data_IF_470222096019
#
_entry.id   IF_470222096019
#
_cell.length_a   1.000
_cell.length_b   1.000
_cell.length_c   1.000
_cell.angle_alpha   90.00
_cell.angle_beta   90.00
_cell.angle_gamma   90.00
#
_symmetry.space_group_name_H-M   'P 1'
#
loop_
_entity.id
_entity.type
_entity.pdbx_description
1 polymer ?
#
# COMPACT_ATOMS: atom_id res chain seq x y z
N UNK A 1 -23.41 -10.77 0.92
CA UNK A 1 -22.06 -10.42 0.06
C UNK A 1 -22.06 -10.70 -1.24
N UNK A 2 -21.77 -9.97 -2.04
CA UNK A 2 -22.17 -10.10 -3.62
C UNK A 2 -20.25 -10.74 -3.99
N UNK A 3 -20.24 -11.75 -4.48
CA UNK A 3 -19.16 -12.23 -5.17
C UNK A 3 -17.89 -11.85 -5.17
N UNK A 4 -17.94 -10.48 -5.88
CA UNK A 4 -16.52 -9.36 -5.94
C UNK A 4 -16.72 -9.07 -4.40
N UNK A 5 -17.23 -8.51 -3.42
CA UNK A 5 -16.94 -8.14 -2.32
C UNK A 5 -15.70 -8.96 -1.59
N UNK A 6 -16.72 -10.47 -1.76
CA UNK A 6 -15.72 -11.56 -1.15
C UNK A 6 -14.41 -11.92 -2.03
N UNK A 7 -14.29 -11.67 -3.58
CA UNK A 7 -13.14 -11.58 -4.16
C UNK A 7 -11.66 -10.71 -3.79
N UNK A 8 -12.42 -9.43 -3.32
CA UNK A 8 -12.03 -8.24 -2.94
C UNK A 8 -11.29 -8.07 -1.90
N UNK A 9 -11.92 -8.73 -0.73
CA UNK A 9 -11.89 -9.40 0.85
C UNK A 9 -10.68 -10.17 0.83
N UNK A 10 -10.25 -11.33 -0.30
CA UNK A 10 -9.45 -12.21 0.48
C UNK A 10 -8.08 -12.36 -0.40
N UNK A 11 -8.06 -10.97 -1.70
CA UNK A 11 -7.27 -9.88 -1.91
C UNK A 11 -6.66 -9.20 -1.43
N UNK A 12 -7.70 -8.77 -0.59
CA UNK A 12 -7.09 -7.80 0.43
C UNK A 12 -6.23 -8.39 1.70
N UNK A 13 -6.74 -9.52 1.99
CA UNK A 13 -6.42 -9.93 3.43
C UNK A 13 -4.60 -10.34 2.80
N UNK A 14 -4.59 -11.20 1.36
CA UNK A 14 -3.33 -11.48 1.38
C UNK A 14 -2.32 -10.35 1.13
N UNK A 15 -3.16 -9.36 0.47
CA UNK A 15 -2.51 -8.26 0.47
C UNK A 15 -1.69 -8.03 2.07
N UNK A 16 -2.33 -7.57 2.59
CA UNK A 16 -2.14 -7.47 4.19
C UNK A 16 -0.91 -8.38 4.53
N UNK A 17 -0.97 -9.49 4.53
CA UNK A 17 -0.10 -10.12 5.08
C UNK A 17 1.21 -10.47 4.29
N UNK A 18 1.17 -10.24 2.85
CA UNK A 18 2.06 -10.35 1.86
C UNK A 18 2.91 -8.83 2.43
N UNK A 19 2.21 -7.72 2.61
CA UNK A 19 2.97 -6.68 2.91
C UNK A 19 3.45 -6.27 3.61
N UNK A 20 2.61 -7.15 5.18
CA UNK A 20 3.60 -6.66 6.38
C UNK A 20 4.93 -7.56 6.07
N UNK A 21 5.06 -9.02 5.54
CA UNK A 21 6.33 -9.61 5.17
C UNK A 21 7.35 -8.48 4.43
N UNK A 22 6.36 -7.81 3.73
CA UNK A 22 7.75 -7.48 2.26
C UNK A 22 8.62 -6.31 3.19
N UNK A 23 7.56 -5.63 4.39
CA UNK A 23 7.95 -4.28 5.21
C UNK A 23 9.25 -5.01 6.23
N UNK A 24 8.73 -6.07 7.10
CA UNK A 24 10.07 -6.85 7.64
C UNK A 24 11.19 -7.43 7.48
N UNK A 25 10.70 -7.76 5.48
CA UNK A 25 11.58 -9.26 5.04
C UNK A 25 13.08 -8.26 4.39
N UNK A 26 14.50 -9.00 4.43
CA UNK A 26 15.31 -8.37 4.35
C UNK A 26 15.45 -7.67 2.87
N UNK A 27 15.50 -6.61 2.76
CA UNK A 27 15.47 -5.57 1.75
C UNK A 27 16.59 -6.58 0.26
N UNK A 28 15.70 -6.27 -0.92
CA UNK A 28 16.45 -7.50 -2.12
C UNK A 28 16.78 -8.61 -1.62
N UNK A 29 16.26 -10.20 -0.87
CA UNK A 29 16.33 -10.88 -0.69
C UNK A 29 15.94 -11.32 -1.37
N UNK A 30 15.46 -13.58 -1.58
CA UNK A 30 14.58 -13.68 -2.54
C UNK A 30 13.53 -13.27 -1.77
N UNK A 31 13.44 -14.05 -0.61
CA UNK A 31 11.90 -13.86 0.17
C UNK A 31 11.39 -12.09 -0.15
N UNK A 32 11.90 -11.46 0.10
CA UNK A 32 11.13 -9.71 -0.41
C UNK A 32 10.74 -9.63 -2.10
N UNK A 33 11.63 -10.50 -2.74
CA UNK A 33 10.66 -10.25 -4.35
C UNK A 33 9.68 -11.21 -4.45
N UNK A 34 9.81 -12.37 -3.82
CA UNK A 34 8.66 -13.40 -3.42
C UNK A 34 7.36 -12.96 -3.19
N UNK A 35 7.41 -12.16 -1.70
CA UNK A 35 6.47 -11.35 -1.18
C UNK A 35 5.80 -9.99 -1.75
N UNK A 36 7.15 -9.47 -2.22
CA UNK A 36 6.84 -8.23 -2.70
C UNK A 36 5.85 -8.78 -4.20
N UNK A 37 6.43 -9.73 -4.96
CA UNK A 37 5.54 -10.42 -6.10
C UNK A 37 3.84 -10.80 -5.87
N UNK A 38 3.55 -11.05 -4.77
CA UNK A 38 2.03 -11.65 -4.24
C UNK A 38 1.84 -10.40 -3.60
N UNK A 39 2.06 -9.53 -3.41
CA UNK A 39 1.50 -8.15 -2.38
C UNK A 39 1.18 -7.15 -3.66
N UNK A 40 2.17 -7.40 -4.65
CA UNK A 40 2.15 -6.31 -6.07
C UNK A 40 0.98 -6.94 -6.82
N UNK A 41 0.22 -8.55 -7.01
CA UNK A 41 -0.55 -9.01 -7.66
C UNK A 41 -1.95 -9.03 -6.84
N UNK A 42 -1.86 -8.94 -5.89
CA UNK A 42 -2.91 -8.89 -4.78
C UNK A 42 -3.70 -7.50 -4.81
N UNK A 43 -2.96 -6.76 -4.53
CA UNK A 43 -2.74 -5.28 -4.58
C UNK A 43 -3.14 -4.66 -5.84
N UNK A 44 -3.07 -4.65 -6.70
CA UNK A 44 -3.66 -4.60 -8.09
C UNK A 44 -4.87 -5.15 -8.34
N UNK A 45 -5.48 -6.73 -7.80
CA UNK A 45 -6.97 -7.24 -7.58
C UNK A 45 -7.78 -6.61 -7.08
N UNK A 46 -7.41 -5.81 -5.64
CA UNK A 46 -8.16 -5.93 -4.79
C UNK A 46 -8.40 -4.15 -4.91
N UNK A 47 -7.33 -3.53 -5.73
CA UNK A 47 -8.05 -2.00 -6.17
C UNK A 47 -8.83 -2.30 -6.96
N UNK A 48 -8.45 -3.30 -8.32
CA UNK A 48 -9.55 -3.33 -9.45
C UNK A 48 -10.82 -3.71 -9.15
N UNK A 49 -10.89 -4.43 -8.11
CA UNK A 49 -11.84 -5.05 -7.57
C UNK A 49 -13.16 -3.42 -6.70
N UNK A 50 -12.10 -3.32 -5.88
CA UNK A 50 -12.88 -2.02 -5.49
C UNK A 50 -13.37 -0.92 -6.17
N UNK A 51 -12.99 -0.64 -8.11
CA UNK A 51 -13.88 0.22 -8.81
C UNK A 51 -14.97 -0.24 -9.09
N UNK A 52 -15.30 -1.55 -8.95
CA UNK A 52 -16.32 -2.01 -9.40
C UNK A 52 -17.54 -2.47 -8.38
N UNK A 53 -17.52 -2.16 -6.70
CA UNK A 53 -17.73 -2.05 -6.09
C UNK A 53 -18.91 -0.70 -5.38
N UNK A 54 -20.06 -0.99 -6.07
CA UNK A 54 -20.85 0.45 -5.45
C UNK A 54 -21.80 0.39 -4.39
N UNK A 55 -21.57 -0.66 -3.41
CA UNK A 55 -23.04 -0.61 -2.63
C UNK A 55 -22.98 0.02 -1.14
N UNK A 56 -22.13 1.14 -1.29
CA UNK A 56 -22.05 2.06 -0.34
C UNK A 56 -22.95 3.20 -0.68
N UNK A 57 -22.55 4.04 -1.76
CA UNK A 57 -22.99 4.71 -2.44
C UNK A 57 -23.93 4.99 -3.70
N UNK A 58 -24.04 3.54 -4.33
CA UNK A 58 -25.25 3.56 -5.67
C UNK A 58 -24.00 3.92 -6.87
N UNK A 59 -23.02 4.85 -6.60
CA UNK A 59 -21.67 5.52 -7.75
C UNK A 59 -20.71 5.35 -7.36
N UNK A 60 -20.20 6.21 -7.97
CA UNK A 60 -18.53 6.11 -7.75
C UNK A 60 -18.55 6.89 -6.21
N UNK A 61 -17.45 6.93 -5.70
CA UNK A 61 -17.24 7.34 -4.04
C UNK A 61 -15.87 7.73 -3.65
N UNK A 62 -15.73 7.81 -2.43
CA UNK A 62 -14.38 7.57 -1.98
C UNK A 62 -14.04 6.86 -1.74
N UNK A 63 -13.94 5.87 -1.78
CA UNK A 63 -13.54 4.49 -1.97
C UNK A 63 -12.87 3.77 -3.04
N UNK A 64 -13.91 4.45 -4.45
CA UNK A 64 -13.01 4.43 -5.33
C UNK A 64 -12.09 5.06 -6.10
N UNK A 65 -11.92 6.62 -5.33
CA UNK A 65 -11.12 7.45 -5.53
C UNK A 65 -9.53 7.11 -4.87
N UNK A 66 -9.98 6.34 -3.23
CA UNK A 66 -8.62 5.57 -2.45
C UNK A 66 -7.95 4.67 -3.94
N UNK A 67 -8.71 3.51 -4.04
CA UNK A 67 -8.04 2.68 -4.83
C UNK A 67 -7.62 3.28 -5.93
N UNK A 68 -8.19 4.40 -6.83
CA UNK A 68 -6.93 5.23 -7.96
C UNK A 68 -6.16 5.74 -7.37
N UNK A 69 -6.06 6.37 -6.39
CA UNK A 69 -4.40 7.06 -5.53
C UNK A 69 -3.73 5.55 -5.25
N UNK A 70 -4.52 4.70 -4.48
CA UNK A 70 -3.74 3.14 -4.51
C UNK A 70 -2.90 2.46 -5.72
N UNK A 71 -3.47 2.78 -6.44
CA UNK A 71 -2.75 2.17 -7.96
C UNK A 71 -1.97 2.95 -8.76
N UNK A 72 -1.92 4.42 -8.16
CA UNK A 72 -0.95 5.50 -8.85
C UNK A 72 0.33 5.19 -7.37
N UNK A 73 0.13 5.11 -6.52
CA UNK A 73 1.44 4.74 -5.81
C UNK A 73 2.01 3.57 -5.87
N UNK A 74 1.59 2.75 -6.21
CA UNK A 74 1.78 1.01 -6.63
C UNK A 74 2.49 1.49 -7.92
N UNK A 75 2.25 2.09 -9.04
CA UNK A 75 2.38 2.30 -10.23
C UNK A 75 4.15 3.46 -9.69
N UNK A 76 3.97 4.21 -8.94
CA UNK A 76 5.32 4.38 -8.27
C UNK A 76 6.02 4.14 -7.86
N UNK A 77 5.46 3.53 -7.07
CA UNK A 77 6.88 2.20 -6.46
C UNK A 77 7.34 1.41 -7.58
N UNK A 78 6.74 1.44 -8.25
CA UNK A 78 7.40 -0.06 -9.29
C UNK A 78 8.04 0.80 -10.76
N UNK A 79 7.58 1.29 -11.15
CA UNK A 79 8.09 2.42 -12.74
C UNK A 79 9.87 2.60 -12.05
N UNK A 80 10.46 3.25 -10.96
CA UNK A 80 11.88 3.33 -10.22
C UNK A 80 12.37 1.93 -10.53
N UNK A 81 11.97 0.53 -10.44
CA UNK A 81 12.74 -0.52 -9.93
C UNK A 81 13.00 -1.15 -11.68
N UNK A 82 11.44 -0.70 -12.57
CA UNK A 82 11.89 -1.19 -14.29
C UNK A 82 12.88 0.33 -14.74
N UNK A 83 12.88 1.44 -14.93
CA UNK A 83 13.36 2.57 -15.17
C UNK A 83 14.85 2.67 -14.69
N UNK A 84 15.02 2.03 -13.22
CA UNK A 84 16.63 2.54 -12.66
C UNK A 84 16.44 3.99 -12.64
N UNK A 85 15.26 4.85 -12.45
CA UNK A 85 15.29 6.12 -12.20
C UNK A 85 14.31 7.32 -11.34
N UNK A 86 15.14 7.74 -10.33
CA UNK A 86 16.49 8.80 -11.61
C UNK A 86 17.51 7.90 -10.50
N UNK A 87 18.60 8.40 -11.45
CA UNK A 87 19.89 7.87 -10.74
C UNK A 87 19.97 8.61 -9.00
N UNK A 88 21.00 7.10 -7.99
CA UNK A 88 21.13 7.20 -6.95
C UNK A 88 19.57 7.14 -6.04
N UNK A 89 18.52 7.69 -6.52
CA UNK A 89 17.29 7.56 -5.39
C UNK A 89 16.33 6.40 -6.16
N UNK A 90 16.61 5.52 -7.23
CA UNK A 90 15.53 4.89 -7.78
C UNK A 90 15.13 3.32 -6.43
N UNK A 91 16.05 3.48 -5.46
CA UNK A 91 15.75 2.56 -4.40
C UNK A 91 15.11 2.90 -2.97
N UNK A 92 15.28 3.80 -2.98
CA UNK A 92 14.52 4.98 -1.77
C UNK A 92 12.94 5.49 -2.43
N UNK A 93 13.14 5.33 -3.45
CA UNK A 93 11.55 5.98 -3.93
C UNK A 93 10.52 4.68 -4.52
N UNK A 94 11.63 3.63 -5.04
CA UNK A 94 10.78 2.01 -4.32
C UNK A 94 10.60 1.97 -3.06
N UNK A 95 11.08 2.36 -2.24
CA UNK A 95 11.23 1.90 -0.54
C UNK A 95 9.92 2.75 -0.05
N UNK A 96 9.97 3.93 -0.15
CA UNK A 96 8.47 4.41 0.17
C UNK A 96 7.30 4.92 -0.36
N UNK A 97 7.26 4.27 -1.64
CA UNK A 97 6.17 4.33 -2.48
C UNK A 97 5.71 2.63 -1.61
N UNK A 98 6.21 1.83 -2.09
CA UNK A 98 6.00 0.40 -1.54
C UNK A 98 5.55 0.50 0.23
N UNK A 99 6.20 1.48 1.11
CA UNK A 99 5.88 1.89 2.17
C UNK A 99 4.69 2.48 2.25
N UNK A 100 4.31 3.51 1.64
CA UNK A 100 3.36 4.51 1.58
C UNK A 100 1.84 3.72 0.78
N UNK A 101 1.97 2.37 0.17
CA UNK A 101 0.99 2.13 -0.91
C UNK A 101 0.22 1.13 0.47
N UNK A 102 1.53 0.17 1.32
CA UNK A 102 1.20 -0.66 2.41
C UNK A 102 0.07 0.32 3.41
N UNK A 103 0.93 1.24 4.09
CA UNK A 103 0.52 2.20 4.80
C UNK A 103 -0.71 3.14 4.36
N UNK A 104 -0.99 3.28 2.97
CA UNK A 104 -2.45 3.41 2.47
C UNK A 104 -3.38 2.12 2.69
N UNK A 105 -3.39 0.89 2.04
CA UNK A 105 -3.66 -0.60 2.49
C UNK A 105 -4.43 -0.84 4.01
N UNK A 106 -3.56 -0.37 5.19
CA UNK A 106 -3.76 -0.35 6.46
C UNK A 106 -4.87 0.82 6.56
N UNK A 107 -5.02 1.75 6.37
CA UNK A 107 -5.59 3.05 6.33
C UNK A 107 -6.94 2.91 6.07
N UNK A 108 -6.86 1.74 4.64
CA UNK A 108 -8.66 1.93 3.93
C UNK A 108 -8.96 0.70 4.79
N UNK A 109 -8.16 -0.01 5.30
CA UNK A 109 -9.26 -1.23 6.14
C UNK A 109 -9.66 -0.42 7.33
N UNK A 110 -8.52 0.18 8.52
CA UNK A 110 -9.25 0.81 9.15
C UNK A 110 -10.37 1.51 9.08
N UNK A 111 -10.32 2.51 8.13
CA UNK A 111 -11.48 2.94 7.97
C UNK A 111 -12.64 2.22 7.74
N UNK A 112 -12.30 1.48 6.79
CA UNK A 112 -13.58 0.38 6.43
C UNK A 112 -14.60 -0.08 7.43
N UNK A 113 -13.31 -0.69 8.45
CA UNK A 113 -13.45 -0.82 10.15
C UNK A 113 -14.40 -0.16 10.95
N UNK A 114 -13.48 1.18 11.02
CA UNK A 114 -14.42 2.04 11.89
C UNK A 114 -15.82 2.47 11.60
N UNK A 115 -15.76 2.51 10.14
CA UNK A 115 -16.44 2.80 9.25
C UNK A 115 -18.45 2.21 9.36
N UNK A 116 -18.00 1.00 10.14
CA UNK A 116 -18.84 -0.09 9.90
C UNK A 116 -19.73 -0.51 11.74
N UNK A 117 -19.18 0.53 12.75
CA UNK A 117 -18.95 0.37 13.80
C UNK A 117 -20.51 1.05 14.20
N UNK A 118 -21.43 0.04 15.02
CA UNK A 118 -22.69 1.24 15.22
C UNK A 118 -22.53 2.63 16.11
N UNK A 119 -23.02 3.30 15.39
CA UNK A 119 -22.91 4.85 16.18
C UNK A 119 -22.57 5.81 14.96
N UNK A 120 -21.44 5.21 14.16
CA UNK A 120 -20.70 5.79 12.83
C UNK A 120 -21.96 6.32 11.43
N UNK A 121 -23.10 6.32 11.43
CA UNK A 121 -23.90 6.18 10.18
C UNK A 121 -23.82 7.25 10.25
N UNK A 122 -24.28 8.49 11.18
CA UNK A 122 -24.45 9.85 10.50
C UNK A 122 -23.06 10.61 10.97
N UNK A 123 -21.76 9.99 10.89
CA UNK A 123 -20.26 10.91 10.79
C UNK A 123 -19.45 9.88 9.84
N UNK A 124 -19.99 8.97 9.26
CA UNK A 124 -19.68 8.38 8.32
C UNK A 124 -18.03 9.14 7.62
N UNK A 125 -18.26 10.40 6.58
CA UNK A 125 -17.42 10.88 6.40
C UNK A 125 -16.04 11.32 7.34
N UNK A 126 -16.50 11.92 7.67
CA UNK A 126 -15.44 12.24 9.03
C UNK A 126 -14.61 10.97 9.80
N UNK A 127 -15.21 9.86 10.09
CA UNK A 127 -14.73 8.83 10.99
C UNK A 127 -13.68 8.10 9.98
N UNK A 128 -14.10 7.94 8.44
CA UNK A 128 -12.99 7.48 7.31
C UNK A 128 -12.01 8.82 7.51
N UNK A 129 -12.59 10.14 6.96
CA UNK A 129 -10.90 10.84 7.29
C UNK A 129 -10.25 11.00 8.64
N UNK A 130 -10.57 10.59 9.77
CA UNK A 130 -9.89 10.95 10.91
C UNK A 130 -8.90 9.94 11.28
N UNK A 131 -9.47 8.75 10.61
CA UNK A 131 -9.25 7.65 11.14
C UNK A 131 -7.89 7.48 9.60
N UNK A 132 -7.91 7.68 8.63
CA UNK A 132 -7.42 7.47 7.01
C UNK A 132 -5.91 8.86 7.59
N UNK A 133 -6.24 10.03 8.03
CA UNK A 133 -5.40 10.83 8.80
C UNK A 133 -4.17 9.87 9.88
N UNK A 134 -5.30 9.60 11.05
CA UNK A 134 -4.37 9.23 11.88
C UNK A 134 -3.23 7.91 11.60
N UNK A 135 -3.66 7.17 10.57
CA UNK A 135 -2.75 6.02 9.94
C UNK A 135 -1.80 6.29 9.07
N UNK A 136 -2.23 7.20 8.40
CA UNK A 136 -1.10 7.86 7.73
C UNK A 136 -0.41 8.70 8.26
N UNK A 137 -0.63 9.25 9.35
CA UNK A 137 0.43 10.63 10.26
C UNK A 137 1.47 9.48 11.12
N UNK A 138 1.08 8.30 11.76
CA UNK A 138 1.76 7.39 12.19
C UNK A 138 2.81 6.43 11.26
N UNK A 139 1.84 6.38 9.99
CA UNK A 139 2.68 5.54 8.87
C UNK A 139 4.11 6.65 8.22
N UNK A 140 3.21 7.82 8.34
CA UNK A 140 4.23 9.06 7.67
C UNK A 140 5.69 8.97 8.99
N UNK A 141 5.10 9.01 10.49
CA UNK A 141 6.57 8.78 10.87
C UNK A 141 7.54 8.06 11.06
N UNK A 142 6.33 7.01 11.10
CA UNK A 142 6.85 5.05 10.73
C UNK A 142 8.20 5.26 9.73
N UNK A 143 7.39 5.57 8.31
CA UNK A 143 8.67 5.69 7.31
C UNK A 143 9.94 6.61 7.67
N UNK A 144 9.85 8.18 7.96
CA UNK A 144 11.07 9.15 8.31
C UNK A 144 11.93 8.41 9.41
N UNK A 145 11.38 7.32 10.04
CA UNK A 145 12.32 6.96 11.09
C UNK A 145 13.02 5.54 10.71
N UNK A 146 12.43 4.48 10.95
CA UNK A 146 12.53 3.26 10.38
C UNK A 146 13.24 3.05 8.86
N UNK A 147 12.80 3.76 7.97
CA UNK A 147 13.51 3.65 6.26
C UNK A 147 14.84 4.20 6.21
N UNK A 148 15.52 5.01 6.83
CA UNK A 148 17.10 5.03 6.61
C UNK A 148 17.37 3.67 6.94
N UNK A 149 17.31 3.24 8.45
CA UNK A 149 18.08 2.39 8.36
C UNK A 149 17.92 0.94 7.97
N UNK A 150 16.29 0.54 7.20
CA UNK A 150 15.84 -0.34 6.13
C UNK A 150 16.96 -0.32 4.88
N UNK A 151 17.14 0.74 4.60
CA UNK A 151 17.72 0.56 3.33
C UNK A 151 18.97 0.84 3.41
N UNK A 152 20.20 1.17 4.82
CA UNK A 152 21.63 0.82 5.02
C UNK A 152 21.70 -0.67 5.28
N UNK A 153 20.52 -1.96 5.46
CA UNK A 153 20.75 -2.42 5.83
C UNK A 153 20.26 -3.50 3.99
N UNK A 154 20.49 -2.89 3.20
CA UNK A 154 20.39 -3.35 1.29
C UNK A 154 21.65 -3.78 1.13
N UNK A 155 21.62 -5.07 0.36
CA UNK A 155 23.11 -5.40 0.18
C UNK A 155 23.66 -4.03 -0.62
N UNK A 156 25.26 -4.39 -0.39
CA UNK A 156 25.81 -3.37 -0.88
C UNK A 156 25.97 -3.13 -2.32
N UNK A 157 25.80 -4.43 -3.38
CA UNK A 157 25.35 -4.39 -5.10
C UNK A 157 24.50 -3.49 -5.19
N UNK A 158 23.30 -3.94 -4.33
CA UNK A 158 22.08 -3.02 -4.67
C UNK A 158 22.23 -1.40 -4.94
N UNK A 159 22.70 -0.97 -3.26
CA UNK A 159 23.44 0.47 -3.32
C UNK A 159 24.28 1.08 -4.16
N UNK A 160 25.49 0.16 -4.59
CA UNK A 160 26.13 0.75 -5.66
C UNK A 160 25.17 0.73 -7.32
N UNK A 161 24.55 0.03 -7.05
CA UNK A 161 23.68 -0.12 -8.71
C UNK A 161 22.97 1.28 -8.51
N UNK A 162 22.94 1.66 -7.78
CA UNK A 162 21.85 3.05 -7.93
C UNK A 162 23.07 4.14 -7.78
N UNK A 163 24.27 4.46 -7.90
CA UNK A 163 25.33 5.48 -8.13
C UNK A 163 25.64 4.81 -9.60
N UNK A 164 25.81 4.07 -10.24
CA UNK A 164 26.57 3.42 -11.26
C UNK A 164 25.87 3.70 -12.64
N UNK A 165 24.54 3.92 -12.51
CA UNK A 165 23.46 4.00 -14.17
C UNK A 165 23.69 5.54 -14.38
#
# INVERSE_FOLDING_TARGET
MSTLGWVHTTFGIVALLAGTAVIFLKKGGRWHRTFGHIYLTNMIALNVTALFIYRLYGRFGPFHWMALGSLFTLAAAMIPVFTRRPKGLWLERHAVFVSGSYIGLVAATAAEITSRLPGTENIFGPVVAGTTILIIGVGVYLIRRCLPQSLSQTPARLRQATQNL
#
